data_IF_575505384090
#
_entry.id   IF_575505384090
#
_cell.length_a   1.000
_cell.length_b   1.000
_cell.length_c   1.000
_cell.angle_alpha   90.00
_cell.angle_beta   90.00
_cell.angle_gamma   90.00
#
_symmetry.space_group_name_H-M   'P 1'
#
loop_
_entity.id
_entity.type
_entity.pdbx_description
1 polymer ?
#
# COMPACT_ATOMS: atom_id res chain seq x y z
N UNK A 1 -13.49 32.64 6.71
CA UNK A 1 -13.13 32.36 7.99
C UNK A 1 -14.18 31.56 8.42
N UNK A 2 -15.55 31.79 8.74
CA UNK A 2 -16.76 30.98 8.89
C UNK A 2 -17.15 29.77 8.39
N UNK A 3 -16.74 30.05 6.76
CA UNK A 3 -16.96 28.99 6.02
C UNK A 3 -15.64 27.47 6.32
N UNK A 4 -14.24 27.68 6.65
CA UNK A 4 -13.35 26.71 6.87
C UNK A 4 -13.75 26.17 8.03
N UNK A 5 -14.83 26.63 9.58
CA UNK A 5 -14.86 26.45 10.43
C UNK A 5 -16.16 25.38 10.20
N UNK A 6 -17.09 25.61 9.52
CA UNK A 6 -17.86 24.56 9.69
C UNK A 6 -17.77 23.37 8.57
N UNK A 7 -16.70 22.99 7.75
CA UNK A 7 -16.37 21.93 7.28
C UNK A 7 -15.14 21.06 8.13
N UNK A 8 -14.26 21.76 8.92
CA UNK A 8 -13.93 21.18 10.31
C UNK A 8 -14.80 20.30 11.27
N UNK A 9 -15.62 21.39 11.96
CA UNK A 9 -16.50 20.69 12.70
C UNK A 9 -17.15 19.46 11.89
N UNK A 10 -17.66 20.02 10.24
CA UNK A 10 -18.57 18.50 10.26
C UNK A 10 -17.72 17.02 10.15
N UNK A 11 -16.38 17.64 9.98
CA UNK A 11 -15.20 16.10 9.47
C UNK A 11 -15.57 15.53 11.18
N UNK A 12 -15.33 16.66 12.43
CA UNK A 12 -14.98 15.97 13.70
C UNK A 12 -16.22 15.22 14.26
N UNK A 13 -17.85 15.95 13.62
CA UNK A 13 -18.98 15.54 14.20
C UNK A 13 -18.93 14.23 13.71
N UNK A 14 -18.21 14.23 12.41
CA UNK A 14 -18.50 12.03 11.99
C UNK A 14 -17.25 11.36 12.65
N UNK A 15 -16.67 11.69 13.46
CA UNK A 15 -15.51 10.48 13.50
C UNK A 15 -16.48 9.52 14.56
N UNK A 16 -16.12 8.56 14.24
CA UNK A 16 -16.55 7.13 15.15
C UNK A 16 -16.15 7.54 16.79
N UNK A 17 -17.40 7.02 17.98
CA UNK A 17 -17.12 7.75 19.18
C UNK A 17 -15.97 6.65 19.91
N UNK A 18 -15.44 6.50 19.15
CA UNK A 18 -13.89 5.33 19.47
C UNK A 18 -12.81 6.01 19.19
N UNK A 19 -12.58 6.76 18.08
CA UNK A 19 -12.18 7.70 17.72
C UNK A 19 -11.68 6.87 16.04
N UNK A 20 -10.28 7.66 15.59
CA UNK A 20 -9.97 6.39 14.23
C UNK A 20 -8.43 5.82 14.54
N UNK A 21 -8.03 6.29 15.43
CA UNK A 21 -7.10 5.50 15.98
C UNK A 21 -6.94 4.96 17.48
N UNK A 22 -6.44 3.78 17.92
CA UNK A 22 -6.12 3.76 19.27
C UNK A 22 -4.91 4.65 19.85
N UNK A 23 -5.06 5.19 21.12
CA UNK A 23 -4.11 5.98 21.64
C UNK A 23 -3.54 6.83 21.06
N UNK A 24 -3.80 7.52 19.57
CA UNK A 24 -3.33 8.66 18.62
C UNK A 24 -4.08 9.63 18.43
N UNK A 25 -3.73 10.73 18.18
CA UNK A 25 -4.53 11.75 17.95
C UNK A 25 -4.21 11.98 16.44
N UNK A 26 -5.54 12.35 16.17
CA UNK A 26 -5.65 12.22 14.48
C UNK A 26 -5.31 13.58 14.28
N UNK A 27 -4.63 14.00 12.95
CA UNK A 27 -4.51 15.69 12.75
C UNK A 27 -5.68 15.47 11.18
N UNK A 28 -6.26 16.51 11.63
CA UNK A 28 -7.04 16.81 10.38
C UNK A 28 -6.14 18.12 9.62
N UNK A 29 -6.01 18.25 8.01
CA UNK A 29 -5.71 19.18 7.35
C UNK A 29 -6.93 20.35 7.10
N UNK A 30 -7.45 21.23 7.38
CA UNK A 30 -8.60 21.84 7.27
C UNK A 30 -9.00 21.58 5.51
N UNK A 31 -7.96 21.46 4.34
CA UNK A 31 -8.59 21.21 3.24
C UNK A 31 -8.28 20.19 2.29
N UNK A 32 -8.67 19.92 1.34
CA UNK A 32 -8.56 18.19 0.81
C UNK A 32 -7.13 18.92 0.44
N UNK A 33 -6.48 17.14 -0.13
CA UNK A 33 -5.59 17.45 -1.08
C UNK A 33 -5.78 17.40 -2.54
N UNK A 34 -5.49 18.02 -3.50
CA UNK A 34 -6.44 18.44 -4.53
C UNK A 34 -5.90 17.67 -5.81
N UNK A 35 -6.44 16.73 -6.12
CA UNK A 35 -5.67 15.94 -7.46
C UNK A 35 -6.60 16.21 -8.85
N UNK A 36 -5.78 16.21 -9.89
CA UNK A 36 -5.70 16.54 -11.31
C UNK A 36 -6.62 15.17 -11.95
N UNK A 37 -7.76 15.56 -12.57
CA UNK A 37 -7.90 14.42 -13.24
C UNK A 37 -7.36 13.37 -14.02
N UNK A 38 -5.83 14.28 -15.13
CA UNK A 38 -4.99 13.17 -15.37
C UNK A 38 -4.30 12.81 -14.44
N UNK A 39 -3.65 13.22 -13.53
CA UNK A 39 -3.08 12.59 -12.33
C UNK A 39 -4.14 10.93 -11.59
N UNK A 40 -5.42 11.38 -11.62
CA UNK A 40 -5.92 10.37 -10.96
C UNK A 40 -6.10 8.99 -11.89
N UNK A 41 -6.24 9.37 -12.99
CA UNK A 41 -6.07 8.52 -14.51
C UNK A 41 -4.62 7.40 -14.32
N UNK A 42 -3.94 8.17 -14.36
CA UNK A 42 -2.15 7.66 -13.70
C UNK A 42 -2.16 7.07 -12.60
N UNK A 43 -2.98 7.26 -11.71
CA UNK A 43 -2.98 6.43 -10.54
C UNK A 43 -3.85 5.24 -10.50
N UNK A 44 -4.76 5.24 -11.26
CA UNK A 44 -5.71 4.27 -11.47
C UNK A 44 -4.85 2.91 -12.21
N UNK A 45 -4.34 3.21 -13.09
CA UNK A 45 -3.32 2.60 -14.20
C UNK A 45 -2.17 1.90 -13.25
N UNK A 46 -1.70 2.77 -12.40
CA UNK A 46 -0.47 2.42 -11.53
C UNK A 46 -0.58 1.22 -10.63
N UNK A 47 -2.25 0.84 -9.82
CA UNK A 47 -1.85 -0.50 -9.59
C UNK A 47 -1.64 -1.70 -10.02
N UNK A 48 -2.49 -1.79 -11.38
CA UNK A 48 -2.09 -3.04 -12.61
C UNK A 48 -0.47 -3.14 -12.77
N UNK A 49 -0.33 -1.64 -12.91
CA UNK A 49 1.52 -1.97 -13.18
C UNK A 49 2.39 -2.45 -12.10
N UNK A 50 2.14 -2.35 -10.46
CA UNK A 50 2.35 -2.69 -9.41
C UNK A 50 2.17 -4.33 -9.18
N UNK A 51 0.64 -4.63 -9.62
CA UNK A 51 0.30 -6.29 -9.76
C UNK A 51 1.25 -6.87 -10.48
N UNK A 52 1.45 -6.54 -11.71
CA UNK A 52 2.31 -7.04 -12.68
C UNK A 52 4.00 -7.39 -11.94
N UNK A 53 4.65 -5.72 -11.31
CA UNK A 53 5.63 -5.73 -10.91
C UNK A 53 5.83 -6.64 -9.82
N UNK A 54 4.75 -6.48 -9.05
CA UNK A 54 4.79 -7.92 -7.64
C UNK A 54 4.76 -9.21 -8.35
N UNK A 55 4.16 -9.69 -9.35
CA UNK A 55 4.35 -11.08 -10.02
C UNK A 55 5.94 -10.84 -10.56
N UNK A 56 6.13 -10.29 -10.99
CA UNK A 56 7.71 -10.61 -11.57
C UNK A 56 9.02 -10.65 -10.22
N UNK A 57 8.56 -9.75 -9.66
CA UNK A 57 9.52 -10.31 -8.12
C UNK A 57 9.22 -11.61 -7.74
N UNK A 58 8.08 -11.89 -7.54
CA UNK A 58 7.46 -13.37 -6.97
C UNK A 58 8.17 -14.53 -7.94
N UNK A 59 8.11 -14.19 -9.38
CA UNK A 59 8.92 -15.25 -10.72
C UNK A 59 10.55 -15.11 -10.28
N UNK A 60 10.86 -13.59 -9.94
CA UNK A 60 12.46 -13.77 -10.34
C UNK A 60 12.96 -14.56 -8.61
N UNK A 61 12.53 -14.40 -7.55
CA UNK A 61 12.34 -15.16 -6.50
C UNK A 61 12.34 -16.90 -6.82
N UNK A 62 11.26 -17.32 -7.15
CA UNK A 62 11.19 -18.67 -7.34
C UNK A 62 12.14 -18.83 -9.20
N UNK A 63 12.61 -18.24 -9.35
CA UNK A 63 13.89 -18.74 -10.31
C UNK A 63 15.05 -18.63 -9.78
N UNK A 64 15.20 -17.70 -9.10
CA UNK A 64 16.46 -17.72 -8.08
C UNK A 64 16.39 -19.12 -7.07
N UNK A 65 15.63 -19.34 -6.67
CA UNK A 65 15.43 -20.72 -5.62
C UNK A 65 15.71 -22.04 -6.78
N UNK A 66 15.66 -21.79 -7.66
CA UNK A 66 16.17 -23.07 -8.41
C UNK A 66 17.19 -22.71 -9.73
N UNK A 67 18.02 -21.74 -9.06
CA UNK A 67 19.33 -21.78 -9.51
C UNK A 67 19.07 -21.33 -11.43
N UNK A 68 17.94 -20.69 -11.61
CA UNK A 68 17.74 -19.85 -12.89
C UNK A 68 18.73 -18.29 -12.96
N UNK A 69 18.43 -17.86 -11.93
CA UNK A 69 18.65 -16.64 -11.53
C UNK A 69 19.79 -16.36 -10.30
N UNK A 70 20.10 -15.18 -9.76
CA UNK A 70 20.95 -14.78 -8.97
C UNK A 70 20.40 -15.39 -7.39
N UNK A 71 21.27 -16.07 -7.05
CA UNK A 71 20.80 -17.07 -5.69
C UNK A 71 20.61 -16.18 -4.61
N UNK A 72 21.75 -14.84 -4.32
CA UNK A 72 21.10 -14.10 -3.28
C UNK A 72 19.95 -13.56 -3.60
N UNK A 73 19.02 -13.37 -4.63
CA UNK A 73 17.72 -13.04 -4.35
C UNK A 73 16.74 -13.79 -3.41
N UNK A 74 16.73 -14.92 -3.60
CA UNK A 74 16.28 -15.75 -2.61
C UNK A 74 17.03 -16.11 -1.27
N UNK A 75 18.15 -15.97 -0.92
CA UNK A 75 18.85 -15.81 0.07
C UNK A 75 18.73 -14.66 0.94
N UNK A 76 18.88 -13.41 0.17
CA UNK A 76 18.25 -12.25 0.95
C UNK A 76 16.52 -12.54 1.67
N UNK A 77 16.27 -13.16 0.61
CA UNK A 77 14.17 -12.80 1.12
C UNK A 77 13.77 -13.94 1.85
N UNK A 78 14.81 -14.78 2.05
CA UNK A 78 14.43 -15.74 3.03
C UNK A 78 15.21 -15.66 4.36
N UNK A 79 15.80 -14.50 4.78
CA UNK A 79 16.97 -14.24 5.45
C UNK A 79 16.22 -13.65 6.68
N UNK A 80 15.90 -14.33 8.38
CA UNK A 80 15.00 -14.41 9.29
C UNK A 80 13.87 -15.15 9.10
N UNK A 81 13.66 -15.69 8.00
CA UNK A 81 12.41 -16.52 8.18
C UNK A 81 12.21 -17.44 8.63
N UNK A 82 11.54 -18.11 9.59
CA UNK A 82 11.73 -19.59 10.13
C UNK A 82 11.40 -20.61 8.90
N UNK A 83 12.49 -21.92 8.96
CA UNK A 83 12.62 -22.75 7.57
C UNK A 83 11.01 -23.28 6.97
N UNK A 84 9.93 -23.83 8.19
CA UNK A 84 8.97 -24.02 7.49
C UNK A 84 8.37 -22.83 6.87
N UNK A 85 8.31 -22.04 7.17
CA UNK A 85 7.52 -20.93 6.30
C UNK A 85 8.54 -20.85 5.02
N UNK A 86 9.69 -20.85 4.33
CA UNK A 86 10.34 -20.89 3.91
C UNK A 86 9.76 -22.04 2.90
N UNK A 87 9.66 -23.02 3.26
CA UNK A 87 9.75 -24.12 2.94
C UNK A 87 7.81 -24.53 1.97
N UNK A 88 7.33 -24.06 2.94
CA UNK A 88 5.40 -23.44 2.95
C UNK A 88 5.44 -22.68 1.71
N UNK A 89 6.10 -21.63 1.53
CA UNK A 89 6.35 -20.32 0.71
C UNK A 89 6.30 -21.07 -1.00
N UNK A 90 7.05 -21.91 -0.93
CA UNK A 90 7.33 -22.30 -2.40
C UNK A 90 6.64 -23.67 -2.78
N UNK A 91 5.44 -24.20 -2.16
CA UNK A 91 4.80 -25.34 -2.63
C UNK A 91 4.30 -24.80 -3.75
N UNK A 92 3.55 -25.54 -4.39
CA UNK A 92 2.73 -25.34 -5.68
C UNK A 92 1.44 -24.45 -5.68
N UNK A 93 0.91 -25.45 -4.30
CA UNK A 93 -0.30 -24.51 -4.07
C UNK A 93 -0.20 -22.58 -3.65
N UNK A 94 0.98 -22.16 -3.04
CA UNK A 94 1.43 -20.58 -2.88
C UNK A 94 2.24 -19.73 -3.99
N UNK A 95 2.67 -20.51 -4.07
CA UNK A 95 4.10 -20.48 -4.93
C UNK A 95 3.54 -19.08 -5.79
N UNK A 96 2.60 -19.05 -6.86
CA UNK A 96 2.35 -18.31 -7.77
C UNK A 96 1.09 -17.07 -7.12
N UNK A 97 1.14 -17.10 -6.27
CA UNK A 97 -0.14 -16.11 -5.32
C UNK A 97 1.16 -14.85 -5.11
N UNK A 98 0.30 -13.62 -4.92
CA UNK A 98 1.10 -13.01 -4.45
C UNK A 98 -0.81 -11.72 -4.29
N UNK A 99 -0.02 -10.74 -3.11
CA UNK A 99 -0.47 -10.22 -2.29
C UNK A 99 -1.91 -9.22 -3.47
N UNK A 100 -2.93 -9.79 -2.99
CA UNK A 100 -4.10 -8.92 -3.70
C UNK A 100 -4.54 -7.77 -3.85
N UNK A 101 -4.34 -6.92 -2.20
CA UNK A 101 -4.09 -5.57 -1.58
C UNK A 101 -3.17 -5.04 -1.71
N UNK A 102 -2.76 -3.69 -2.03
CA UNK A 102 -1.19 -3.18 -1.90
C UNK A 102 -1.59 -1.87 -1.45
N UNK A 103 -0.55 -1.18 -0.84
CA UNK A 103 -0.72 0.64 -0.39
C UNK A 103 0.94 0.76 -0.86
N UNK A 104 0.87 1.62 -1.84
CA UNK A 104 2.19 2.03 -2.69
C UNK A 104 2.06 3.85 -1.62
N UNK A 105 3.27 3.86 -1.35
CA UNK A 105 3.71 5.20 -0.69
C UNK A 105 4.13 6.22 -2.13
N UNK A 106 3.88 7.00 -2.34
CA UNK A 106 3.84 7.83 -3.15
C UNK A 106 4.47 9.21 -2.31
N UNK A 107 5.69 9.79 -2.97
CA UNK A 107 6.01 11.08 -2.64
C UNK A 107 6.22 12.01 -4.05
N UNK A 108 5.35 13.23 -4.12
CA UNK A 108 4.74 13.87 -5.43
C UNK A 108 6.47 14.95 -5.62
N UNK A 109 6.68 15.19 -7.07
CA UNK A 109 7.90 15.90 -7.48
C UNK A 109 7.03 17.32 -8.24
N UNK A 110 7.88 17.86 -8.78
CA UNK A 110 7.57 18.60 -9.49
C UNK A 110 7.47 18.04 -11.06
N UNK A 111 7.86 17.13 -11.37
CA UNK A 111 8.15 16.06 -12.67
C UNK A 111 6.93 14.83 -12.72
N UNK A 112 6.29 14.74 -11.37
CA UNK A 112 5.63 13.36 -11.31
C UNK A 112 5.72 13.17 -9.92
N UNK A 113 5.84 11.45 -9.59
CA UNK A 113 5.44 11.20 -8.36
C UNK A 113 7.27 9.93 -8.33
N UNK A 114 7.05 9.82 -7.04
CA UNK A 114 8.35 8.70 -6.56
C UNK A 114 7.78 7.70 -6.02
N UNK A 115 7.85 6.57 -6.27
CA UNK A 115 7.13 5.13 -5.51
C UNK A 115 8.91 4.59 -3.76
N UNK A 116 7.97 5.46 -2.99
CA UNK A 116 8.89 5.31 -2.01
C UNK A 116 8.93 3.78 -1.39
N UNK A 117 7.54 3.24 -1.37
CA UNK A 117 7.55 2.02 -0.95
C UNK A 117 6.03 1.04 -1.37
N UNK A 118 6.55 0.05 -1.31
CA UNK A 118 5.07 -0.74 -1.87
C UNK A 118 4.68 -1.87 -0.62
N UNK A 119 3.78 -1.26 0.15
CA UNK A 119 3.12 -2.33 1.62
C UNK A 119 2.23 -3.15 0.90
N UNK A 120 2.26 -4.45 1.64
CA UNK A 120 1.35 -5.50 0.86
C UNK A 120 0.74 -6.19 2.27
N UNK A 121 1.05 -5.91 3.33
CA UNK A 121 0.64 -5.69 4.58
C UNK A 121 -0.80 -5.04 4.76
N UNK A 122 -1.85 -4.95 4.79
CA UNK A 122 -2.85 -4.22 4.34
C UNK A 122 -3.48 -3.79 5.95
N UNK A 123 -3.64 -2.32 6.10
CA UNK A 123 -3.86 -1.29 7.18
C UNK A 123 -4.45 -0.57 6.69
N UNK A 124 -5.36 0.27 7.78
CA UNK A 124 -5.87 1.75 7.55
C UNK A 124 -7.34 1.63 5.83
N UNK A 125 -7.67 0.76 5.85
CA UNK A 125 -8.64 0.43 4.61
C UNK A 125 -9.69 1.08 5.29
N UNK A 126 -10.24 0.65 6.37
CA UNK A 126 -11.65 0.95 7.27
C UNK A 126 -11.23 2.63 7.06
N UNK A 127 -10.50 3.35 7.59
CA UNK A 127 -10.35 4.72 7.73
C UNK A 127 -10.58 5.25 6.35
N UNK A 128 -9.49 5.01 5.51
CA UNK A 128 -9.79 5.49 4.07
C UNK A 128 -11.09 5.18 3.44
N UNK A 129 -12.03 4.56 3.71
CA UNK A 129 -13.12 3.99 3.89
C UNK A 129 -14.23 5.10 4.03
N UNK A 130 -13.87 5.43 5.98
CA UNK A 130 -14.48 6.26 6.56
C UNK A 130 -14.33 7.82 5.82
N UNK A 131 -13.02 8.10 5.70
CA UNK A 131 -12.38 9.28 4.76
C UNK A 131 -13.32 9.65 3.19
N UNK A 132 -13.60 8.49 3.07
CA UNK A 132 -14.03 8.66 1.20
C UNK A 132 -15.75 9.11 1.62
N UNK A 133 -15.83 9.03 2.72
CA UNK A 133 -18.27 9.27 2.77
C UNK A 133 -18.01 10.56 4.12
N UNK A 134 -17.12 11.26 4.20
CA UNK A 134 -16.81 12.36 5.21
C UNK A 134 -16.46 13.04 4.21
#
# INVERSE_FOLDING_TARGET
MLVQDEKLSSIRNAFPKKGLFAEKDWLTSPDPFPIEKKFLAELEQLGHRLLIFQRACNQLYQLSVKGKQPAWVAHYLDAGKPPELVEFSRQKQFRDLVPAIARPDLILTESGYIIAEIDSVPGGIGLTGWLNQT
#
